data_IF_693721311263
#
_entry.id   IF_693721311263
#
_cell.length_a   1.000
_cell.length_b   1.000
_cell.length_c   1.000
_cell.angle_alpha   90.00
_cell.angle_beta   90.00
_cell.angle_gamma   90.00
#
_symmetry.space_group_name_H-M   'P 1'
#
loop_
_entity.id
_entity.type
_entity.pdbx_description
1 polymer ?
#
# COMPACT_ATOMS: atom_id res chain seq x y z
N UNK A 1 -16.08 4.13 29.78
CA UNK A 1 -14.57 3.65 29.78
C UNK A 1 -14.86 3.09 28.21
N UNK A 2 -15.70 2.40 27.40
CA UNK A 2 -15.52 2.13 26.20
C UNK A 2 -16.13 3.46 25.02
N UNK A 3 -17.02 3.96 25.52
CA UNK A 3 -17.67 5.22 24.89
C UNK A 3 -17.18 6.23 24.82
N UNK A 4 -16.31 6.71 26.33
CA UNK A 4 -15.42 7.91 26.54
C UNK A 4 -14.55 7.38 25.82
N UNK A 5 -13.95 6.67 25.52
CA UNK A 5 -12.70 6.35 24.84
C UNK A 5 -12.88 6.68 23.00
N UNK A 6 -14.04 6.54 22.28
CA UNK A 6 -15.20 6.88 21.18
C UNK A 6 -14.83 8.07 21.04
N UNK A 7 -15.33 8.97 21.70
CA UNK A 7 -15.82 9.97 21.72
C UNK A 7 -14.29 11.01 21.95
N UNK A 8 -13.48 10.66 22.55
CA UNK A 8 -12.68 11.54 23.14
C UNK A 8 -11.05 11.30 21.91
N UNK A 9 -11.41 9.92 21.34
CA UNK A 9 -9.66 9.90 20.31
C UNK A 9 -10.66 9.59 18.98
N UNK A 10 -11.48 9.12 18.48
CA UNK A 10 -12.17 8.60 17.22
C UNK A 10 -13.31 9.90 16.52
N UNK A 11 -14.25 9.94 17.60
CA UNK A 11 -15.12 10.93 17.48
C UNK A 11 -14.54 12.17 16.37
N UNK A 12 -13.57 12.77 17.10
CA UNK A 12 -12.90 13.88 15.99
C UNK A 12 -12.23 13.37 14.50
N UNK A 13 -11.83 12.00 14.42
CA UNK A 13 -11.82 12.10 13.45
C UNK A 13 -13.30 11.81 12.18
N UNK A 14 -14.73 12.01 12.45
CA UNK A 14 -15.37 11.71 11.61
C UNK A 14 -16.21 12.78 11.31
N UNK A 15 -15.71 13.54 10.83
CA UNK A 15 -15.87 15.40 10.09
C UNK A 15 -15.91 15.16 9.06
N UNK A 16 -16.75 16.21 8.02
CA UNK A 16 -16.24 16.03 6.76
C UNK A 16 -18.06 15.48 5.97
N UNK A 17 -18.22 14.89 7.06
CA UNK A 17 -19.93 13.92 6.51
C UNK A 17 -20.79 15.11 5.49
N UNK A 18 -21.64 14.24 4.45
CA UNK A 18 -22.89 15.29 4.08
C UNK A 18 -23.74 15.35 5.07
N UNK A 19 -24.82 16.36 4.75
CA UNK A 19 -25.82 16.17 6.16
C UNK A 19 -26.90 14.96 5.57
N UNK A 20 -27.05 14.23 5.03
CA UNK A 20 -27.68 13.21 4.77
C UNK A 20 -26.63 11.65 5.42
N UNK A 21 -25.50 11.72 5.50
CA UNK A 21 -24.56 10.98 5.89
C UNK A 21 -24.75 10.63 7.83
N UNK A 22 -24.07 9.41 7.96
CA UNK A 22 -23.80 9.50 9.16
C UNK A 22 -22.85 8.68 9.60
N UNK A 23 -22.01 8.86 10.65
CA UNK A 23 -20.54 8.36 11.02
C UNK A 23 -20.82 7.73 12.12
N UNK A 24 -19.70 7.71 13.23
CA UNK A 24 -19.46 7.69 14.64
C UNK A 24 -20.64 7.96 15.21
N UNK A 25 -21.47 7.07 16.08
CA UNK A 25 -22.46 7.76 17.10
C UNK A 25 -24.17 7.28 16.51
N UNK A 26 -23.83 5.63 16.33
CA UNK A 26 -24.91 4.97 15.67
C UNK A 26 -24.55 3.72 15.56
N UNK A 27 -25.87 2.71 15.57
CA UNK A 27 -25.30 1.07 15.08
C UNK A 27 -24.61 1.14 14.12
N UNK A 28 -24.74 1.96 13.03
CA UNK A 28 -24.34 1.72 11.87
C UNK A 28 -24.16 3.31 11.57
N UNK A 29 -23.58 3.46 10.08
CA UNK A 29 -22.90 4.27 9.32
C UNK A 29 -23.60 4.11 8.32
N UNK A 30 -24.14 5.65 7.53
CA UNK A 30 -24.77 5.60 6.59
C UNK A 30 -23.82 6.71 5.70
N UNK A 31 -23.93 6.29 4.39
CA UNK A 31 -22.70 7.08 3.15
C UNK A 31 -23.64 6.51 1.75
N UNK A 32 -23.52 7.63 1.60
CA UNK A 32 -24.31 8.19 0.08
C UNK A 32 -23.56 8.18 -1.12
N UNK A 33 -23.21 7.37 -1.86
CA UNK A 33 -22.48 7.10 -3.20
C UNK A 33 -22.55 7.96 -4.28
N UNK A 34 -21.64 8.86 -4.74
CA UNK A 34 -21.77 9.75 -5.52
C UNK A 34 -22.30 9.39 -6.99
N UNK A 35 -22.97 9.87 -7.30
CA UNK A 35 -23.78 9.45 -8.82
C UNK A 35 -22.44 8.25 -10.12
N UNK A 36 -22.93 7.49 -10.52
CA UNK A 36 -22.44 7.15 -11.51
C UNK A 36 -21.23 6.23 -10.83
N UNK A 37 -20.58 6.38 -9.66
CA UNK A 37 -19.88 5.47 -9.22
C UNK A 37 -19.88 4.53 -8.28
N UNK A 38 -18.70 3.64 -8.38
CA UNK A 38 -18.94 2.15 -7.51
C UNK A 38 -17.83 2.08 -6.09
N UNK A 39 -18.15 1.60 -5.64
CA UNK A 39 -17.94 1.07 -4.20
C UNK A 39 -16.30 0.23 -4.52
N UNK A 40 -15.53 0.67 -4.03
CA UNK A 40 -14.28 -0.41 -3.72
C UNK A 40 -14.36 -0.43 -2.40
N UNK A 41 -14.35 -1.53 -2.04
CA UNK A 41 -13.89 -1.98 -0.43
C UNK A 41 -12.20 -2.44 -0.10
N UNK A 42 -11.84 -2.62 0.84
CA UNK A 42 -10.46 -2.98 0.94
C UNK A 42 -10.09 -3.19 2.52
N UNK A 43 -9.45 -4.22 2.84
CA UNK A 43 -9.50 -4.78 4.03
C UNK A 43 -8.30 -5.31 4.68
N UNK A 44 -7.63 -4.65 5.46
CA UNK A 44 -6.37 -5.36 6.52
C UNK A 44 -6.37 -5.61 7.57
N UNK A 45 -5.50 -6.36 8.33
CA UNK A 45 -5.52 -6.40 9.52
C UNK A 45 -3.78 -6.70 9.72
N UNK A 46 -3.28 -5.91 10.71
CA UNK A 46 -2.22 -5.62 11.16
C UNK A 46 -1.93 -6.01 12.80
N UNK A 47 -1.24 -7.05 12.75
CA UNK A 47 -0.97 -7.95 14.20
C UNK A 47 0.60 -7.26 14.02
N UNK A 48 0.50 -6.99 16.00
CA UNK A 48 1.70 -6.26 16.84
C UNK A 48 2.31 -8.03 17.05
N UNK A 49 3.65 -7.83 16.54
CA UNK A 49 4.90 -9.07 16.49
C UNK A 49 5.02 -9.42 15.36
N UNK A 50 4.03 -8.98 14.10
CA UNK A 50 4.13 -10.04 13.12
C UNK A 50 4.47 -8.63 11.96
N UNK A 51 3.68 -7.74 11.60
CA UNK A 51 3.50 -6.47 11.27
C UNK A 51 4.25 -5.46 11.37
N UNK A 52 4.42 -5.11 12.93
CA UNK A 52 4.69 -4.17 13.62
C UNK A 52 6.07 -4.46 14.24
N UNK A 53 7.40 -3.70 14.21
CA UNK A 53 8.77 -4.96 14.83
C UNK A 53 8.62 -4.15 16.19
N UNK A 54 9.25 -4.52 17.44
CA UNK A 54 9.25 -4.01 18.36
C UNK A 54 9.93 -3.35 19.12
N UNK A 55 9.05 -2.13 19.28
CA UNK A 55 9.12 -0.51 19.70
C UNK A 55 8.49 -0.02 18.83
N UNK A 56 7.97 -0.13 17.43
CA UNK A 56 7.38 0.98 16.50
C UNK A 56 5.84 1.67 17.49
N UNK A 57 6.10 3.02 17.40
CA UNK A 57 5.16 3.86 17.85
C UNK A 57 3.34 3.46 17.66
N UNK A 58 2.51 4.14 18.46
CA UNK A 58 1.01 4.00 18.06
C UNK A 58 1.05 4.84 16.82
N UNK A 59 1.34 6.14 16.71
CA UNK A 59 1.40 7.10 15.59
C UNK A 59 1.89 6.28 14.39
N UNK A 60 3.10 5.56 14.63
CA UNK A 60 3.57 4.75 12.87
C UNK A 60 2.52 3.34 12.38
N UNK A 61 2.05 3.13 13.74
CA UNK A 61 1.21 1.60 13.69
C UNK A 61 -0.27 2.01 13.25
N UNK A 62 -0.94 3.19 13.58
CA UNK A 62 -2.26 3.84 12.82
C UNK A 62 -1.69 4.32 11.47
N UNK A 63 -0.36 4.92 11.27
CA UNK A 63 0.05 5.50 10.07
C UNK A 63 -0.23 4.01 9.17
N UNK A 64 0.84 3.42 9.36
CA UNK A 64 0.87 2.03 8.10
C UNK A 64 -0.67 1.31 8.05
N UNK A 65 -1.28 0.84 8.84
CA UNK A 65 -2.35 0.27 9.17
C UNK A 65 -3.03 1.06 7.99
N UNK A 66 -3.57 2.27 8.14
CA UNK A 66 -4.42 3.17 7.14
C UNK A 66 -3.93 3.13 5.75
N UNK A 67 -2.38 3.46 5.72
CA UNK A 67 -1.64 3.20 4.84
C UNK A 67 -1.58 2.20 3.53
N UNK A 68 -1.50 0.92 4.48
CA UNK A 68 -1.38 -0.03 3.37
C UNK A 68 -3.01 -0.46 2.71
N UNK A 69 -4.14 -0.48 3.34
CA UNK A 69 -5.26 0.41 2.70
C UNK A 69 -5.37 0.96 1.69
N UNK A 70 -5.04 1.93 1.77
CA UNK A 70 -4.95 3.15 1.15
C UNK A 70 -3.96 2.93 -0.14
N UNK A 71 -2.89 1.83 -0.16
CA UNK A 71 -2.64 1.25 -1.23
C UNK A 71 -3.18 0.56 -1.99
N UNK A 72 -4.01 -0.60 -1.75
CA UNK A 72 -4.77 -1.31 -2.14
C UNK A 72 -5.63 0.05 -3.12
N UNK A 73 -6.32 0.85 -2.79
CA UNK A 73 -7.59 1.77 -3.54
C UNK A 73 -6.86 2.59 -4.50
N UNK A 74 -5.15 2.71 -4.09
CA UNK A 74 -4.43 3.37 -5.17
C UNK A 74 -4.63 2.35 -6.09
N UNK A 75 -4.17 1.00 -5.90
CA UNK A 75 -3.81 -0.20 -6.76
C UNK A 75 -5.50 -0.68 -7.89
N UNK A 76 -6.28 0.15 -7.25
CA UNK A 76 -7.85 0.11 -8.15
C UNK A 76 -8.05 1.17 -8.51
N UNK A 77 -7.34 2.51 -8.94
CA UNK A 77 -7.08 3.76 -9.17
C UNK A 77 -8.42 4.66 -8.09
N UNK A 78 -9.19 4.09 -6.89
CA UNK A 78 -10.34 4.69 -6.42
C UNK A 78 -9.95 5.77 -5.85
N UNK A 79 -10.87 6.62 -5.68
CA UNK A 79 -10.95 8.10 -4.82
C UNK A 79 -11.28 7.79 -3.39
N UNK A 80 -10.35 7.69 -2.18
CA UNK A 80 -10.89 7.52 -0.82
C UNK A 80 -11.71 8.25 -0.41
N UNK A 81 -12.70 7.43 0.25
CA UNK A 81 -13.86 8.07 0.62
C UNK A 81 -13.99 8.16 2.26
N UNK A 82 -13.64 6.99 2.71
CA UNK A 82 -14.14 6.69 4.43
C UNK A 82 -13.38 5.47 4.68
N UNK A 83 -13.22 5.33 6.15
CA UNK A 83 -12.96 3.89 6.93
C UNK A 83 -13.58 3.68 8.22
N UNK A 84 -13.56 2.25 8.06
CA UNK A 84 -13.56 1.52 10.17
C UNK A 84 -12.43 1.46 10.37
N UNK A 85 -12.51 1.17 11.39
CA UNK A 85 -11.37 0.48 12.45
C UNK A 85 -12.05 -0.29 13.38
N UNK A 86 -11.52 -1.91 13.45
CA UNK A 86 -11.94 -2.60 14.38
C UNK A 86 -9.83 -2.52 15.16
N UNK A 87 -10.06 -1.75 16.51
CA UNK A 87 -9.12 -1.79 17.40
C UNK A 87 -8.97 -2.90 18.86
N UNK A 88 -8.06 -3.84 18.43
CA UNK A 88 -8.13 -4.99 19.78
C UNK A 88 -6.54 -4.31 20.70
N UNK A 89 -7.36 -3.90 21.94
CA UNK A 89 -5.87 -3.35 22.48
C UNK A 89 -5.99 -4.34 24.15
N UNK A 90 -4.89 -4.53 24.66
CA UNK A 90 -4.17 -5.24 26.02
C UNK A 90 -4.59 -4.85 26.88
N UNK A 91 -4.76 -3.48 27.14
CA UNK A 91 -5.41 -2.68 28.07
C UNK A 91 -5.63 -1.00 27.72
N UNK A 92 -6.02 -0.48 28.51
CA UNK A 92 -6.49 1.00 27.72
C UNK A 92 -5.36 1.83 28.16
N UNK A 93 -4.38 2.46 27.65
CA UNK A 93 -3.89 3.30 27.52
C UNK A 93 -3.70 4.65 26.94
N UNK A 94 -4.10 5.72 27.63
CA UNK A 94 -4.32 7.34 26.53
C UNK A 94 -3.52 8.19 26.06
N UNK A 95 -2.14 7.75 26.41
CA UNK A 95 -0.77 7.72 25.76
C UNK A 95 -0.84 7.22 24.64
N UNK A 96 -0.99 5.97 24.71
CA UNK A 96 -1.30 5.05 23.02
C UNK A 96 -2.18 5.69 22.38
N UNK A 97 -3.34 5.44 22.78
CA UNK A 97 -4.61 6.19 22.15
C UNK A 97 -4.36 7.81 21.32
N UNK A 98 -3.97 8.08 22.25
CA UNK A 98 -3.91 9.74 21.91
C UNK A 98 -2.68 9.55 20.36
N UNK A 99 -1.80 8.90 20.46
CA UNK A 99 -0.71 9.10 19.07
C UNK A 99 -1.37 8.24 18.31
N UNK A 100 -1.91 7.26 18.48
CA UNK A 100 -3.01 6.55 17.82
C UNK A 100 -3.43 7.36 16.95
N UNK A 101 -4.75 7.66 17.55
CA UNK A 101 -5.65 8.39 16.37
C UNK A 101 -4.92 10.01 15.77
N UNK A 102 -3.57 10.21 16.75
CA UNK A 102 -2.87 11.47 15.67
C UNK A 102 -2.45 11.08 14.60
N UNK A 103 -2.05 9.86 14.43
CA UNK A 103 -1.02 8.74 13.37
C UNK A 103 -2.35 8.86 11.98
N UNK A 104 -3.54 8.09 12.41
CA UNK A 104 -4.72 8.44 11.85
C UNK A 104 -5.38 9.58 11.16
N UNK A 105 -5.01 10.63 11.53
CA UNK A 105 -5.29 12.08 11.93
C UNK A 105 -4.31 12.60 10.47
N UNK A 106 -3.07 12.44 10.69
CA UNK A 106 -2.22 12.39 9.82
C UNK A 106 -2.13 12.25 8.62
N UNK A 107 -2.15 11.03 8.47
CA UNK A 107 -2.38 10.61 7.02
C UNK A 107 -3.55 10.98 6.61
N UNK A 108 -5.02 10.71 7.21
CA UNK A 108 -6.23 11.01 6.38
C UNK A 108 -6.06 12.52 6.06
N UNK A 109 -5.19 13.65 6.83
CA UNK A 109 -5.14 14.96 6.02
C UNK A 109 -4.26 14.79 5.21
N UNK A 110 -3.13 13.98 4.94
CA UNK A 110 -2.27 14.23 3.95
C UNK A 110 -2.99 13.51 2.58
N UNK A 111 -3.79 12.63 2.72
CA UNK A 111 -4.70 11.99 1.23
C UNK A 111 -5.36 12.97 1.33
N UNK A 112 -6.44 13.82 2.03
CA UNK A 112 -7.46 14.67 1.40
C UNK A 112 -7.58 15.24 0.89
N UNK A 113 -6.80 15.56 -0.09
CA UNK A 113 -6.51 16.58 -1.51
C UNK A 113 -6.97 15.11 -3.12
N UNK A 114 -7.19 14.05 -2.52
CA UNK A 114 -7.23 13.02 -3.35
C UNK A 114 -8.50 12.31 -3.03
N UNK A 115 -9.44 12.61 -2.34
CA UNK A 115 -11.01 12.29 -1.99
C UNK A 115 -11.65 13.19 -2.64
N UNK A 116 -12.96 12.67 -3.08
CA UNK A 116 -13.91 13.62 -3.46
C UNK A 116 -14.33 14.47 -2.73
N UNK A 117 -14.11 14.55 -1.40
CA UNK A 117 -15.08 15.52 -0.36
C UNK A 117 -14.22 16.77 0.07
N UNK A 118 -12.61 15.82 0.09
CA UNK A 118 -11.89 17.29 0.92
C UNK A 118 -11.21 16.37 2.44
N UNK A 119 -11.77 15.08 2.54
CA UNK A 119 -11.88 14.73 3.77
C UNK A 119 -11.97 13.35 3.33
N UNK A 120 -11.02 12.45 4.68
CA UNK A 120 -11.01 11.14 4.99
C UNK A 120 -11.82 10.89 5.97
N UNK A 121 -12.95 10.40 6.67
CA UNK A 121 -13.23 10.22 7.91
C UNK A 121 -13.38 8.71 8.16
N UNK A 122 -13.45 8.89 9.72
CA UNK A 122 -13.67 7.61 10.00
C UNK A 122 -14.81 7.13 10.63
N UNK A 123 -15.43 6.13 10.23
CA UNK A 123 -17.26 6.56 10.22
C UNK A 123 -17.48 5.22 10.68
N UNK A 124 -16.82 4.64 11.38
CA UNK A 124 -16.82 3.52 12.53
C UNK A 124 -16.21 2.51 12.68
N UNK A 125 -16.36 1.47 13.87
CA UNK A 125 -15.49 0.34 14.01
C UNK A 125 -16.01 0.09 15.40
N UNK A 126 -14.93 -0.94 15.72
CA UNK A 126 -14.74 -1.28 17.06
C UNK A 126 -14.00 -1.46 18.03
N UNK A 127 -13.91 -1.56 18.94
CA UNK A 127 -12.61 -1.51 20.19
C UNK A 127 -12.89 -2.71 21.40
N UNK A 128 -12.34 -3.19 21.18
CA UNK A 128 -13.01 -4.63 22.25
C UNK A 128 -11.13 -4.52 22.69
N UNK A 129 -10.66 -5.63 23.90
CA UNK A 129 -9.66 -5.87 24.48
C UNK A 129 -8.95 -7.59 24.37
N UNK A 130 -7.96 -7.81 24.02
CA UNK A 130 -7.49 -8.77 23.90
C UNK A 130 -5.95 -8.01 23.02
N UNK A 131 -5.23 -9.40 22.37
CA UNK A 131 -3.84 -8.89 21.64
C UNK A 131 -3.79 -7.83 20.92
N UNK A 132 -2.78 -7.04 20.95
CA UNK A 132 -2.71 -5.56 19.72
C UNK A 132 -3.33 -6.19 18.33
N UNK A 133 -4.17 -5.63 17.92
CA UNK A 133 -4.46 -6.13 16.85
C UNK A 133 -4.94 -4.86 15.91
N UNK A 134 -5.50 -4.55 14.82
CA UNK A 134 -5.58 -3.13 14.21
C UNK A 134 -6.06 -3.59 12.54
N UNK A 135 -7.82 -3.70 12.31
CA UNK A 135 -8.11 -4.02 11.43
C UNK A 135 -8.54 -2.70 10.88
N UNK A 136 -8.18 -2.29 9.73
CA UNK A 136 -8.71 -1.32 8.61
C UNK A 136 -9.51 -1.59 7.88
N UNK A 137 -10.69 -1.13 7.72
CA UNK A 137 -11.63 -1.29 6.24
C UNK A 137 -11.84 0.43 5.54
N UNK A 138 -11.04 -0.14 4.39
CA UNK A 138 -11.19 1.20 3.72
C UNK A 138 -12.06 1.32 2.12
N UNK A 139 -12.80 2.16 2.03
CA UNK A 139 -13.56 2.50 1.00
C UNK A 139 -13.33 3.38 0.33
N UNK A 140 -13.56 3.06 -1.39
CA UNK A 140 -12.92 4.39 -2.53
C UNK A 140 -14.11 4.40 -3.33
N UNK A 141 -14.52 5.58 -4.01
CA UNK A 141 -15.01 5.05 -5.07
C UNK A 141 -14.10 5.47 -6.64
N UNK A 142 -14.98 4.75 -7.36
CA UNK A 142 -13.96 4.92 -8.70
C UNK A 142 -15.65 5.03 -9.78
N UNK A 143 -15.18 5.50 -10.81
CA UNK A 143 -16.25 5.97 -11.84
C UNK A 143 -16.93 5.04 -12.44
N UNK A 144 -17.98 4.27 -12.71
CA UNK A 144 -18.18 3.00 -13.11
C UNK A 144 -17.57 3.09 -14.38
N UNK A 145 -16.84 1.64 -14.75
CA UNK A 145 -15.92 1.16 -15.84
C UNK A 145 -14.93 1.75 -16.06
N UNK A 146 -14.21 2.58 -14.70
CA UNK A 146 -12.78 3.10 -15.03
C UNK A 146 -12.01 2.98 -13.49
N UNK A 147 -11.76 1.47 -13.52
CA UNK A 147 -11.30 1.00 -12.39
C UNK A 147 -9.82 0.07 -13.01
N UNK A 148 -8.79 0.46 -12.63
CA UNK A 148 -7.66 -0.07 -12.47
C UNK A 148 -7.84 -1.75 -11.64
N UNK A 149 -7.32 -2.78 -12.65
CA UNK A 149 -7.15 -4.15 -12.29
C UNK A 149 -5.88 -4.90 -12.37
N UNK A 150 -5.93 -5.85 -12.22
CA UNK A 150 -4.57 -6.56 -12.25
C UNK A 150 -4.87 -7.54 -13.28
N UNK A 151 -5.99 -7.59 -13.90
CA UNK A 151 -5.83 -7.97 -15.30
C UNK A 151 -5.58 -6.77 -16.27
N UNK A 152 -5.76 -7.25 -18.01
CA UNK A 152 -5.43 -6.42 -18.93
C UNK A 152 -4.14 -6.08 -19.55
N UNK A 153 -3.29 -6.83 -18.59
CA UNK A 153 -1.82 -7.14 -19.39
C UNK A 153 -1.93 -7.36 -20.64
N UNK A 154 -1.28 -6.86 -21.39
CA UNK A 154 -1.01 -7.44 -23.28
C UNK A 154 0.85 -7.78 -23.40
N UNK A 155 0.99 -8.95 -23.99
CA UNK A 155 2.67 -8.94 -24.63
C UNK A 155 3.04 -7.05 -25.03
N UNK A 156 3.87 -6.72 -25.14
CA UNK A 156 4.36 -5.43 -25.77
C UNK A 156 4.35 -4.55 -24.60
N UNK A 157 3.05 -4.33 -23.68
CA UNK A 157 3.29 -3.28 -22.83
C UNK A 157 4.15 -3.26 -21.77
N UNK A 158 4.90 -2.16 -21.35
CA UNK A 158 5.69 -1.65 -20.65
C UNK A 158 5.37 -1.58 -19.70
N UNK A 159 6.44 -2.43 -18.56
CA UNK A 159 5.80 -2.66 -17.37
C UNK A 159 6.67 -1.29 -16.17
N UNK A 160 6.14 -1.11 -15.39
CA UNK A 160 6.38 0.36 -14.63
C UNK A 160 6.52 -0.02 -13.06
N UNK A 161 7.53 1.15 -12.57
CA UNK A 161 7.46 0.80 -10.87
C UNK A 161 7.17 1.96 -10.70
N UNK A 162 6.74 2.70 -9.32
CA UNK A 162 7.12 4.02 -8.79
C UNK A 162 8.04 4.22 -7.56
N UNK A 163 8.06 5.37 -7.11
CA UNK A 163 9.54 5.13 -6.47
C UNK A 163 10.60 4.00 -6.27
N UNK A 164 11.12 3.81 -5.09
CA UNK A 164 11.86 2.54 -4.66
C UNK A 164 11.75 1.45 -4.19
N UNK A 165 12.39 0.05 -4.89
CA UNK A 165 12.07 -1.01 -4.49
C UNK A 165 12.91 -1.29 -3.44
N UNK A 166 12.91 -2.07 -2.74
CA UNK A 166 13.11 -2.81 -1.24
C UNK A 166 13.81 -2.16 -0.17
N UNK A 167 12.93 -0.81 -0.19
CA UNK A 167 13.31 -0.08 1.01
C UNK A 167 12.53 -0.05 2.56
N UNK A 168 11.34 -0.79 2.13
CA UNK A 168 10.49 -1.37 3.47
C UNK A 168 11.27 -2.88 3.82
N UNK A 169 11.84 -3.79 2.86
CA UNK A 169 12.95 -4.73 3.31
C UNK A 169 13.99 -4.56 4.33
N UNK A 170 14.39 -3.18 3.47
CA UNK A 170 15.94 -2.74 4.27
C UNK A 170 15.13 -2.19 5.82
N UNK A 171 14.54 -1.56 5.64
CA UNK A 171 13.86 -1.05 7.39
C UNK A 171 13.59 -2.30 8.08
N UNK A 172 12.82 -2.95 7.91
CA UNK A 172 12.84 -4.35 8.51
C UNK A 172 13.77 -5.19 9.20
N UNK A 173 14.57 -4.86 8.15
CA UNK A 173 16.01 -5.58 8.51
C UNK A 173 16.70 -5.13 9.82
N UNK A 174 16.46 -3.79 9.65
CA UNK A 174 16.91 -2.87 10.62
C UNK A 174 15.99 -2.90 12.00
N UNK A 175 15.12 -2.45 12.02
CA UNK A 175 14.16 -2.64 12.92
C UNK A 175 14.29 -3.57 14.02
N UNK A 176 14.45 -5.65 12.94
CA UNK A 176 14.34 -6.50 13.58
C UNK A 176 16.29 -6.16 14.18
N UNK A 177 17.04 -6.21 13.91
CA UNK A 177 18.35 -5.59 14.49
C UNK A 177 18.35 -5.07 15.63
N UNK A 178 17.44 -4.24 15.60
CA UNK A 178 17.48 -2.78 17.43
C UNK A 178 18.42 -1.60 16.50
N UNK A 179 18.66 -1.66 15.06
CA UNK A 179 19.54 -0.83 14.81
C UNK A 179 18.64 0.46 14.84
N UNK A 180 19.15 1.60 15.35
CA UNK A 180 18.93 3.43 15.33
C UNK A 180 19.74 3.90 13.63
N UNK A 181 19.03 4.81 14.08
CA UNK A 181 18.96 5.65 13.00
C UNK A 181 20.64 5.99 12.99
N UNK A 182 21.89 5.69 12.18
CA UNK A 182 22.92 6.03 12.45
C UNK A 182 23.52 6.73 11.39
N UNK A 183 21.89 6.56 10.34
CA UNK A 183 22.69 7.73 9.17
C UNK A 183 21.18 8.03 8.16
N UNK A 184 21.50 9.25 7.97
CA UNK A 184 20.19 9.42 6.95
C UNK A 184 19.49 8.50 6.11
N UNK A 185 20.11 7.36 5.62
CA UNK A 185 20.13 6.35 4.62
C UNK A 185 19.30 5.43 5.26
N UNK A 186 19.29 5.37 6.98
CA UNK A 186 19.16 4.27 7.86
C UNK A 186 17.68 4.71 7.96
N UNK A 187 17.75 6.11 8.20
CA UNK A 187 16.10 6.61 8.94
C UNK A 187 15.19 6.83 7.76
N UNK A 188 15.82 6.92 6.67
CA UNK A 188 15.07 6.45 5.25
C UNK A 188 14.37 5.36 5.21
N UNK A 189 14.91 4.30 5.24
CA UNK A 189 14.79 2.79 5.40
C UNK A 189 13.48 2.64 6.56
N UNK A 190 13.52 3.37 7.71
CA UNK A 190 12.94 2.78 8.73
C UNK A 190 11.88 3.63 8.82
N UNK A 191 11.58 5.01 8.14
CA UNK A 191 10.97 6.15 7.64
C UNK A 191 9.91 5.22 6.68
N UNK A 192 10.34 4.54 5.43
CA UNK A 192 9.92 3.72 4.50
C UNK A 192 8.84 2.59 5.18
N UNK A 193 9.56 2.04 6.14
CA UNK A 193 8.68 0.66 6.73
C UNK A 193 8.03 1.19 7.82
N UNK A 194 7.80 2.18 8.66
CA UNK A 194 6.66 2.48 9.82
C UNK A 194 5.65 3.75 9.12
N UNK A 195 5.88 4.41 7.85
CA UNK A 195 5.14 5.29 7.20
C UNK A 195 5.17 5.61 5.75
N UNK A 196 4.82 4.24 5.24
CA UNK A 196 4.42 4.26 3.50
C UNK A 196 3.91 5.40 3.02
N UNK A 197 4.04 5.65 2.17
CA UNK A 197 3.47 6.91 1.47
C UNK A 197 2.62 5.90 0.25
N UNK A 198 1.04 6.16 0.10
CA UNK A 198 -0.02 5.59 -0.42
C UNK A 198 -0.20 6.11 -1.84
N UNK A 199 0.21 5.39 -2.96
CA UNK A 199 0.59 6.09 -4.33
C UNK A 199 -1.17 6.76 -4.98
N UNK A 200 -1.99 7.01 -4.49
CA UNK A 200 -3.25 7.04 -4.08
C UNK A 200 -3.41 8.38 -5.51
N UNK A 201 -2.57 9.25 -5.71
CA UNK A 201 -2.36 10.60 -6.83
C UNK A 201 -2.15 9.70 -8.01
N UNK A 202 -1.29 8.91 -8.09
CA UNK A 202 -0.84 8.17 -9.13
C UNK A 202 -1.85 7.40 -9.72
N UNK A 203 -2.63 6.65 -8.89
CA UNK A 203 -3.45 5.14 -8.87
C UNK A 203 -4.79 5.72 -9.43
N UNK A 204 -5.30 6.97 -9.17
CA UNK A 204 -6.12 7.84 -9.92
C UNK A 204 -5.79 8.64 -11.55
N UNK A 205 -4.29 9.10 -11.47
CA UNK A 205 -4.04 9.75 -12.73
C UNK A 205 -3.75 8.44 -13.86
N UNK A 206 -3.56 6.97 -13.76
CA UNK A 206 -3.51 5.88 -14.02
C UNK A 206 -4.68 5.19 -14.85
N UNK A 207 -5.84 5.65 -14.43
CA UNK A 207 -7.27 5.39 -14.75
C UNK A 207 -7.87 4.72 -16.06
N UNK A 208 -7.28 5.61 -16.63
CA UNK A 208 -7.48 5.44 -17.92
C UNK A 208 -5.80 5.58 -19.16
N UNK A 209 -4.96 5.26 -18.49
CA UNK A 209 -3.75 5.10 -19.23
C UNK A 209 -3.33 3.56 -18.65
N UNK A 210 -3.29 3.22 -17.53
CA UNK A 210 -2.61 1.64 -17.46
C UNK A 210 -3.57 0.40 -17.66
N UNK A 211 -3.23 -0.37 -18.75
CA UNK A 211 -3.61 -1.59 -19.09
C UNK A 211 -4.34 -2.76 -17.54
N UNK A 212 -3.10 -2.71 -16.48
CA UNK A 212 -2.91 -3.16 -15.73
C UNK A 212 -2.13 -2.52 -14.51
N UNK A 213 -3.02 -2.77 -13.04
CA UNK A 213 -1.99 -2.42 -12.27
C UNK A 213 -2.30 -2.95 -10.97
N UNK A 214 -0.98 -2.99 -10.05
CA UNK A 214 -1.27 -3.62 -8.49
C UNK A 214 -0.57 -2.85 -7.53
N UNK A 215 -0.11 -3.08 -6.18
CA UNK A 215 0.75 -2.29 -5.23
C UNK A 215 1.46 -3.00 -5.02
N UNK A 216 2.88 -2.80 -4.08
CA UNK A 216 3.91 -4.06 -3.89
C UNK A 216 4.26 -4.10 -2.32
N UNK A 217 3.43 -4.61 -2.01
CA UNK A 217 3.23 -5.27 -0.38
C UNK A 217 4.18 -6.34 0.02
N UNK A 218 4.09 -7.59 -0.89
CA UNK A 218 4.64 -8.84 -0.58
C UNK A 218 5.78 -8.78 -1.27
N UNK A 219 6.32 -7.83 -2.87
CA UNK A 219 7.45 -7.74 -3.01
C UNK A 219 7.47 -7.88 -4.74
N UNK A 220 7.86 -7.36 -5.87
CA UNK A 220 7.74 -6.84 -6.92
C UNK A 220 7.56 -7.75 -7.43
N UNK A 221 8.20 -9.33 -7.53
CA UNK A 221 8.17 -10.69 -8.15
C UNK A 221 6.46 -11.53 -8.03
N UNK A 222 6.49 -11.28 -6.63
CA UNK A 222 5.04 -11.73 -6.14
C UNK A 222 4.44 -10.87 -6.63
N UNK A 223 4.01 -9.80 -6.40
CA UNK A 223 2.69 -8.83 -6.88
C UNK A 223 2.59 -9.00 -8.00
N UNK A 224 3.75 -8.38 -9.34
CA UNK A 224 3.30 -8.86 -10.22
C UNK A 224 3.04 -10.05 -10.96
N UNK A 225 3.72 -10.64 -10.16
CA UNK A 225 3.37 -12.52 -10.77
C UNK A 225 1.34 -12.78 -10.84
N UNK A 226 1.18 -12.01 -9.78
CA UNK A 226 -0.68 -11.86 -9.62
C UNK A 226 -1.00 -11.07 -10.80
N UNK A 227 -0.61 -10.37 -11.55
CA UNK A 227 -1.10 -9.34 -12.76
C UNK A 227 -0.63 -10.67 -14.18
N UNK A 228 0.47 -11.11 -13.76
CA UNK A 228 0.87 -11.70 -15.06
C UNK A 228 -0.57 -12.99 -15.04
N UNK A 229 -0.41 -13.33 -13.82
CA UNK A 229 -1.64 -14.77 -13.39
C UNK A 229 -2.94 -14.13 -14.18
N UNK A 230 -3.09 -12.72 -13.69
CA UNK A 230 -4.70 -12.73 -14.33
C UNK A 230 -4.67 -12.04 -15.54
N UNK A 231 -3.45 -11.95 -16.34
CA UNK A 231 -3.75 -11.35 -17.80
C UNK A 231 -2.89 -12.88 -18.35
N UNK A 232 -2.91 -13.62 -17.84
CA UNK A 232 -2.48 -15.01 -18.95
C UNK A 232 -1.00 -14.66 -19.53
N UNK A 233 -0.31 -14.27 -19.21
CA UNK A 233 1.27 -13.15 -19.57
C UNK A 233 2.08 -13.90 -18.73
N UNK A 234 3.10 -13.64 -19.42
CA UNK A 234 4.85 -12.88 -18.43
C UNK A 234 5.41 -12.19 -18.58
N UNK A 235 7.02 -12.05 -18.02
CA UNK A 235 7.46 -10.27 -18.10
C UNK A 235 8.93 -10.71 -18.51
N UNK A 236 9.76 -9.99 -19.11
CA UNK A 236 10.83 -9.72 -19.38
C UNK A 236 11.31 -8.47 -18.52
N UNK A 237 12.36 -8.76 -17.64
CA UNK A 237 12.24 -7.44 -16.47
C UNK A 237 13.90 -7.50 -16.47
N UNK A 238 14.43 -6.37 -16.62
CA UNK A 238 15.91 -5.20 -16.81
C UNK A 238 16.55 -5.50 -15.60
N UNK A 239 17.41 -5.69 -15.11
CA UNK A 239 18.21 -5.99 -13.45
C UNK A 239 18.00 -4.59 -13.41
N UNK A 240 19.05 -3.76 -14.05
CA UNK A 240 19.83 -2.83 -14.18
C UNK A 240 18.66 -1.17 -14.23
N UNK A 241 17.77 -1.82 -14.68
CA UNK A 241 16.54 -1.09 -14.56
C UNK A 241 15.91 -0.46 -13.21
N UNK A 242 16.73 -1.70 -12.42
CA UNK A 242 15.27 -1.56 -11.52
C UNK A 242 15.38 -0.50 -9.85
N UNK A 243 14.50 0.68 -9.87
CA UNK A 243 14.62 1.87 -9.04
C UNK A 243 15.29 1.45 -7.79
N UNK A 244 16.74 1.13 -7.53
CA UNK A 244 17.09 0.69 -5.90
C UNK A 244 18.21 1.48 -5.78
N UNK A 245 17.55 2.03 -4.25
CA UNK A 245 18.91 3.30 -3.58
C UNK A 245 20.34 2.56 -3.57
N UNK A 246 21.17 2.98 -2.76
CA UNK A 246 22.42 2.72 -2.71
C UNK A 246 22.92 2.08 -1.55
N UNK A 247 22.07 2.37 -0.56
CA UNK A 247 21.85 1.52 0.98
C UNK A 247 21.02 0.50 0.36
N UNK A 248 20.30 0.35 -0.30
CA UNK A 248 19.50 -1.07 -0.59
C UNK A 248 20.12 -1.54 -1.51
N UNK A 249 20.87 -1.15 -2.63
CA UNK A 249 22.48 -1.92 -3.56
C UNK A 249 23.01 -2.47 -2.33
N UNK A 250 23.48 -1.78 -1.29
CA UNK A 250 24.71 -2.31 -0.29
C UNK A 250 24.16 -3.40 0.47
N UNK A 251 22.97 -3.36 0.80
CA UNK A 251 22.05 -4.38 1.50
C UNK A 251 21.75 -5.50 0.86
N UNK A 252 22.03 -5.80 -0.04
CA UNK A 252 21.75 -6.79 -1.00
C UNK A 252 22.69 -6.90 -1.82
N UNK A 253 24.14 -6.62 -1.38
CA UNK A 253 25.34 -6.72 -2.61
C UNK A 253 25.03 -8.79 -2.51
N UNK A 254 24.76 -9.45 -1.51
CA UNK A 254 25.72 -10.86 -1.68
C UNK A 254 24.49 -11.81 -2.51
N UNK A 255 23.19 -10.85 -2.91
CA UNK A 255 21.82 -11.50 -3.48
C UNK A 255 20.79 -9.80 -3.91
N UNK A 256 20.80 -9.54 -5.19
CA UNK A 256 20.93 -9.09 -6.19
C UNK A 256 19.12 -8.92 -6.17
N UNK A 257 18.65 -10.16 -6.15
CA UNK A 257 17.35 -10.38 -6.02
C UNK A 257 16.70 -10.17 -4.82
N UNK A 258 17.37 -9.92 -3.29
CA UNK A 258 16.59 -9.40 -2.07
C UNK A 258 15.80 -8.34 -2.43
N UNK A 259 16.04 -7.18 -3.13
CA UNK A 259 15.30 -5.80 -3.46
C UNK A 259 13.34 -6.36 -3.85
N UNK A 260 13.85 -7.57 -4.64
CA UNK A 260 12.49 -7.34 -5.14
C UNK A 260 11.59 -8.36 -4.87
N UNK A 261 11.91 -9.45 -4.11
CA UNK A 261 11.34 -10.31 -3.36
C UNK A 261 11.08 -9.60 -1.35
N UNK A 262 11.81 -8.88 -1.05
CA UNK A 262 11.14 -8.34 0.38
C UNK A 262 9.98 -7.09 -0.36
N UNK A 263 9.27 -7.02 0.91
CA UNK A 263 7.64 -6.66 0.73
C UNK A 263 7.68 -5.59 1.71
N UNK A 264 6.63 -4.53 1.91
CA UNK A 264 6.57 -3.63 2.52
C UNK A 264 6.75 -2.47 1.53
N UNK A 265 7.23 -2.34 0.37
CA UNK A 265 7.52 -0.78 -0.44
C UNK A 265 6.06 -0.22 -0.37
N UNK A 266 5.09 -0.75 -0.75
CA UNK A 266 4.12 -0.45 -0.79
C UNK A 266 3.70 1.07 -1.95
N UNK A 267 4.72 0.16 -2.91
CA UNK A 267 4.69 1.32 -4.52
C UNK A 267 3.99 0.54 -5.61
N UNK A 268 3.41 1.43 -6.65
CA UNK A 268 2.39 0.59 -8.06
C UNK A 268 3.36 -0.16 -8.61
N UNK A 269 3.34 -1.37 -8.94
CA UNK A 269 3.40 -2.02 -10.59
C UNK A 269 2.57 -1.64 -11.26
N UNK A 270 2.41 -0.92 -12.31
CA UNK A 270 1.50 -1.26 -13.33
C UNK A 270 2.67 -1.29 -14.95
N UNK A 271 1.42 -1.77 -15.56
CA UNK A 271 1.52 -2.29 -17.02
C UNK A 271 0.34 -0.67 -18.29
N UNK A 272 1.54 -0.53 -19.09
CA UNK A 272 0.94 0.16 -20.18
C UNK A 272 1.90 0.15 -21.36
N UNK A 273 0.37 0.60 -22.07
CA UNK A 273 0.70 0.50 -23.77
C UNK A 273 1.79 1.37 -24.02
N UNK A 274 2.88 1.44 -25.18
CA UNK A 274 3.79 2.05 -25.55
C UNK A 274 3.22 3.64 -26.07
N UNK A 275 2.35 3.32 -26.35
CA UNK A 275 1.63 5.30 -26.75
C UNK A 275 1.49 5.45 -25.83
N UNK A 276 1.07 5.14 -24.15
CA UNK A 276 0.39 5.77 -23.21
C UNK A 276 1.82 6.31 -22.61
N UNK A 277 3.18 5.92 -22.80
CA UNK A 277 4.58 6.09 -22.17
C UNK A 277 4.59 7.60 -21.93
N UNK A 278 4.29 8.65 -23.00
CA UNK A 278 5.20 9.85 -22.67
C UNK A 278 4.07 10.21 -21.97
N UNK A 279 2.41 10.37 -21.45
CA UNK A 279 1.45 10.78 -20.72
C UNK A 279 1.88 10.25 -19.41
N UNK A 280 2.43 9.19 -19.18
CA UNK A 280 3.14 8.58 -17.76
C UNK A 280 4.03 9.25 -17.48
N UNK A 281 4.96 9.94 -18.24
CA UNK A 281 6.06 10.39 -17.98
C UNK A 281 6.10 11.81 -17.12
N UNK A 282 4.72 12.55 -17.89
CA UNK A 282 4.23 13.94 -17.85
C UNK A 282 3.70 13.93 -16.33
N UNK A 283 2.82 12.50 -15.70
CA UNK A 283 2.21 12.13 -14.59
C UNK A 283 3.41 12.53 -13.52
N UNK A 284 4.44 11.40 -13.20
CA UNK A 284 5.55 11.55 -13.15
C UNK A 284 6.21 12.74 -12.75
N UNK A 285 6.61 13.53 -13.97
CA UNK A 285 6.83 15.59 -13.21
C UNK A 285 5.66 15.65 -12.81
N UNK A 286 4.72 15.74 -12.67
CA UNK A 286 3.20 16.92 -11.97
C UNK A 286 3.74 15.94 -9.94
N UNK A 287 3.63 14.71 -10.10
CA UNK A 287 3.48 14.43 -8.88
C UNK A 287 4.80 14.41 -8.40
N UNK A 288 5.88 15.08 -9.04
CA UNK A 288 7.36 14.68 -8.50
C UNK A 288 7.45 13.46 -7.82
N UNK A 289 7.07 12.26 -8.57
CA UNK A 289 7.12 10.78 -8.35
C UNK A 289 7.83 10.04 -9.39
N UNK A 290 8.99 9.68 -9.29
CA UNK A 290 9.53 8.56 -10.36
C UNK A 290 9.11 7.41 -10.25
N UNK A 291 8.92 7.49 -11.83
CA UNK A 291 8.46 6.13 -12.43
C UNK A 291 9.40 5.39 -13.38
N UNK A 292 9.88 4.21 -13.54
CA UNK A 292 10.75 3.48 -13.84
C UNK A 292 10.26 2.53 -15.03
N UNK A 293 10.28 2.29 -15.75
CA UNK A 293 10.11 1.32 -17.13
C UNK A 293 11.37 0.29 -16.35
N UNK A 294 10.98 -0.77 -15.97
CA UNK A 294 11.45 -2.06 -15.07
C UNK A 294 11.39 -3.15 -16.09
N UNK A 295 10.60 -3.72 -17.01
CA UNK A 295 10.69 -4.57 -18.23
C UNK A 295 9.40 -4.56 -19.13
N UNK A 296 8.92 -5.38 -20.04
CA UNK A 296 8.06 -5.70 -20.93
C UNK A 296 7.46 -6.47 -20.67
N UNK A 297 5.96 -6.97 -20.78
CA UNK A 297 4.93 -8.01 -20.85
C UNK A 297 5.45 -9.22 -22.03
N UNK A 298 5.65 -10.50 -21.54
CA UNK A 298 6.18 -11.32 -23.11
C UNK A 298 5.13 -12.52 -23.11
N UNK A 299 5.26 -12.81 -24.39
CA UNK A 299 3.94 -14.12 -24.33
C UNK A 299 4.13 -15.27 -23.80
N UNK A 300 5.63 -15.02 -23.43
CA UNK A 300 6.05 -16.43 -22.59
C UNK A 300 6.14 -16.45 -21.67
N UNK A 301 5.09 -17.29 -20.28
CA UNK A 301 4.69 -17.32 -19.23
C UNK A 301 5.76 -17.37 -17.85
N UNK A 302 5.49 -16.92 -16.75
CA UNK A 302 6.91 -16.40 -15.85
C UNK A 302 7.36 -15.39 -16.16
N UNK A 303 8.48 -15.08 -14.87
CA UNK A 303 9.16 -13.94 -14.67
C UNK A 303 10.50 -14.67 -15.41
N UNK A 304 11.12 -13.34 -16.22
CA UNK A 304 12.54 -13.37 -16.28
C UNK A 304 12.98 -12.66 -16.39
N UNK A 305 14.64 -12.42 -15.71
CA UNK A 305 15.53 -11.30 -15.72
C UNK A 305 16.79 -11.33 -16.40
N UNK A 306 16.75 -10.49 -17.28
CA UNK A 306 18.10 -10.46 -17.73
C UNK A 306 18.36 -11.97 -18.84
N UNK A 307 16.93 -12.01 -19.70
CA UNK A 307 17.02 -13.71 -20.61
C UNK A 307 16.57 -15.05 -19.37
N UNK A 308 17.52 -14.66 -18.20
CA UNK A 308 17.06 -15.88 -17.30
C UNK A 308 15.48 -16.33 -16.52
N UNK A 309 15.09 -17.36 -17.11
CA UNK A 309 14.07 -17.67 -16.56
C UNK A 309 13.89 -18.06 -14.68
N UNK A 310 13.00 -17.12 -13.90
CA UNK A 310 13.53 -17.65 -12.45
C UNK A 310 12.25 -18.64 -12.34
N UNK A 311 12.88 -20.17 -12.71
CA UNK A 311 11.76 -21.60 -12.43
C UNK A 311 12.13 -22.05 -10.88
N UNK A 312 12.49 -21.10 -10.21
CA UNK A 312 12.80 -21.46 -8.86
C UNK A 312 11.49 -20.79 -7.48
N UNK A 313 10.95 -20.25 -7.85
CA UNK A 313 9.46 -19.70 -7.12
C UNK A 313 8.81 -20.89 -6.96
N UNK A 314 9.34 -22.04 -6.64
CA UNK A 314 8.28 -23.33 -6.37
C UNK A 314 8.03 -22.58 -4.82
N UNK A 315 6.91 -23.01 -3.90
CA UNK A 315 6.84 -21.93 -2.82
C UNK A 315 7.59 -22.02 -1.63
N UNK A 316 9.00 -22.38 -1.53
CA UNK A 316 10.00 -22.97 -0.58
C UNK A 316 11.04 -21.72 -0.58
N UNK A 317 11.54 -21.22 -1.91
CA UNK A 317 12.20 -20.67 -2.22
C UNK A 317 12.92 -19.14 -2.23
N UNK A 318 11.68 -19.01 -2.69
CA UNK A 318 11.58 -17.19 -2.36
C UNK A 318 10.24 -16.64 -2.86
N UNK A 319 9.27 -16.85 -1.42
CA UNK A 319 8.21 -16.43 -1.34
C UNK A 319 8.47 -14.52 -0.73
N UNK A 320 7.71 -13.52 -1.11
CA UNK A 320 7.75 -12.54 -0.40
C UNK A 320 6.56 -12.90 0.70
N UNK A 321 6.48 -11.95 1.70
CA UNK A 321 5.57 -12.49 3.07
C UNK A 321 4.22 -13.62 2.79
N UNK A 322 4.75 -14.27 3.74
CA UNK A 322 3.16 -15.13 3.69
C UNK A 322 3.15 -15.91 5.27
N UNK A 323 1.78 -15.52 5.52
CA UNK A 323 0.88 -15.90 6.63
C UNK A 323 0.98 -17.41 7.17
N UNK A 324 0.96 -18.17 6.08
CA UNK A 324 1.14 -19.18 6.46
C UNK A 324 2.19 -20.30 5.71
N UNK A 325 3.36 -19.92 5.59
CA UNK A 325 4.74 -20.44 5.03
C UNK A 325 4.74 -21.73 5.52
N UNK A 326 4.74 -22.76 5.15
CA UNK A 326 4.67 -24.32 6.09
C UNK A 326 5.71 -24.59 6.32
N UNK A 327 6.01 -24.47 7.78
CA UNK A 327 7.01 -24.51 8.70
C UNK A 327 7.79 -25.83 8.16
#
# INVERSE_FOLDING_TARGET
MEFELIDRYFTPLSHGLATDELGIGDDGAIMTPPAGHQLVVVTDTSIAGVHFPHGTSAFDMAWKALAVNLSDLAAMGAHPAFYSLALTLERYDQAWLQDFASGLAALAQQVSHQTLNGFLPLIGGDTTRGLLSITITAHGWVKTGSTLRRNGAKPGDVIFVSGHLGEGGLGLQMALAGQQTESLATAAALAKLNRPEPRVALGLALVDLATSAIDISDGLLADLNHILQASSVGAELNMLSMPITDSVKAWSAADPIKPLVAGDDYELCFTLDPANIQRAMQISAQLGLKLSRIGVVSDSLGIRIDGKCLTQFTETSGNGFSHFASQ
#
